data_IF_817677921742
#
_entry.id   IF_817677921742
#
_cell.length_a   1.000
_cell.length_b   1.000
_cell.length_c   1.000
_cell.angle_alpha   90.00
_cell.angle_beta   90.00
_cell.angle_gamma   90.00
#
_symmetry.space_group_name_H-M   'P 1'
#
loop_
_entity.id
_entity.type
_entity.pdbx_description
1 polymer ?
#
# COMPACT_ATOMS: atom_id res chain seq x y z
N UNK A 1 19.63 -7.02 3.31
CA UNK A 1 19.21 -5.65 3.43
C UNK A 1 18.85 -4.92 4.82
N UNK A 2 19.38 -3.70 4.92
CA UNK A 2 18.65 -3.09 6.44
C UNK A 2 17.92 -1.99 6.24
N UNK A 3 16.00 -2.94 6.77
CA UNK A 3 15.31 -1.51 6.35
C UNK A 3 15.74 -0.39 7.50
N UNK A 4 15.40 0.75 6.96
CA UNK A 4 15.64 2.15 7.14
C UNK A 4 14.65 2.73 8.40
N UNK A 5 15.26 2.21 9.53
CA UNK A 5 14.53 2.94 10.92
C UNK A 5 14.67 4.35 10.88
N UNK A 6 13.35 5.11 10.34
CA UNK A 6 13.42 6.59 10.36
C UNK A 6 12.71 6.92 12.10
N UNK A 7 13.16 7.33 13.18
CA UNK A 7 12.42 7.71 14.12
C UNK A 7 12.28 9.33 13.75
N UNK A 8 11.34 9.22 13.72
CA UNK A 8 10.48 10.83 12.75
C UNK A 8 9.95 11.46 13.75
N UNK A 9 10.71 12.33 14.87
CA UNK A 9 10.09 13.42 15.98
C UNK A 9 9.29 14.34 15.38
N UNK A 10 8.19 15.19 15.62
CA UNK A 10 7.34 16.03 15.78
C UNK A 10 6.60 16.25 14.68
N UNK A 11 6.35 15.76 13.60
CA UNK A 11 5.51 16.53 12.22
C UNK A 11 4.51 15.80 12.21
N UNK A 12 4.17 14.76 12.41
CA UNK A 12 3.13 13.21 11.82
C UNK A 12 1.93 13.18 13.29
N UNK A 13 1.64 13.80 14.19
CA UNK A 13 0.91 13.41 15.28
C UNK A 13 -0.53 13.47 14.82
N UNK A 14 -0.37 14.77 13.74
CA UNK A 14 -2.45 15.10 13.07
C UNK A 14 -2.83 14.07 12.43
N UNK A 15 -1.95 12.94 12.24
CA UNK A 15 -2.48 11.72 11.16
C UNK A 15 -3.09 10.67 11.54
N UNK A 16 -2.21 10.15 12.70
CA UNK A 16 -2.58 8.97 13.50
C UNK A 16 -3.71 9.40 14.35
N UNK A 17 -3.49 10.66 15.27
CA UNK A 17 -4.89 10.84 16.23
C UNK A 17 -6.28 10.82 14.81
N UNK A 18 -5.91 11.34 14.09
CA UNK A 18 -7.01 10.95 12.70
C UNK A 18 -7.68 9.66 13.02
N UNK A 19 -6.96 8.96 12.77
CA UNK A 19 -7.06 7.37 12.71
C UNK A 19 -7.80 6.66 13.84
N UNK A 20 -7.08 7.28 14.89
CA UNK A 20 -7.70 6.89 16.21
C UNK A 20 -9.29 7.43 16.55
N UNK A 21 -9.45 8.10 15.97
CA UNK A 21 -10.68 8.76 15.98
C UNK A 21 -12.01 8.20 14.99
N UNK A 22 -11.03 8.34 13.92
CA UNK A 22 -12.24 7.58 12.92
C UNK A 22 -12.46 6.23 13.22
N UNK A 23 -11.71 5.14 13.91
CA UNK A 23 -11.59 3.99 14.41
C UNK A 23 -11.38 3.06 13.10
N UNK A 24 -11.80 1.55 13.66
CA UNK A 24 -11.33 0.66 12.16
C UNK A 24 -12.29 0.97 11.06
N UNK A 25 -11.92 0.31 9.91
CA UNK A 25 -12.87 1.01 8.66
C UNK A 25 -12.23 -0.08 7.76
N UNK A 26 -12.61 -0.07 6.51
CA UNK A 26 -11.83 -1.42 5.29
C UNK A 26 -10.42 -1.32 5.18
N UNK A 27 -9.87 -0.23 5.70
CA UNK A 27 -8.17 0.28 5.52
C UNK A 27 -7.69 0.04 6.42
N UNK A 28 -8.52 0.34 7.48
CA UNK A 28 -7.83 0.47 9.05
C UNK A 28 -7.88 -0.69 10.13
N UNK A 29 -6.96 -1.27 10.69
CA UNK A 29 -7.67 -2.42 11.56
C UNK A 29 -6.81 -2.24 12.96
N UNK A 30 -6.99 -2.31 13.93
CA UNK A 30 -6.65 -2.04 15.31
C UNK A 30 -6.24 -3.32 15.78
N UNK A 31 -5.51 -3.98 16.35
CA UNK A 31 -4.77 -5.27 17.23
C UNK A 31 -4.15 -4.86 18.38
N UNK A 32 -4.07 -5.38 19.68
CA UNK A 32 -3.44 -5.30 20.90
C UNK A 32 -2.15 -5.66 20.90
N UNK A 33 -1.94 -7.22 20.00
CA UNK A 33 -1.04 -7.59 20.42
C UNK A 33 -0.15 -7.97 18.31
N UNK A 34 1.05 -8.48 18.10
CA UNK A 34 1.23 -9.22 16.41
C UNK A 34 0.68 -10.55 16.75
N UNK A 35 0.68 -10.85 15.58
CA UNK A 35 0.53 -12.81 15.94
C UNK A 35 -0.60 -12.78 14.31
N UNK A 36 -1.18 -14.04 14.05
CA UNK A 36 -1.68 -14.39 13.06
C UNK A 36 -2.96 -13.39 12.32
N UNK A 37 -3.96 -12.47 12.98
CA UNK A 37 -4.44 -11.56 12.46
C UNK A 37 -4.09 -10.48 11.92
N UNK A 38 -2.97 -10.02 12.90
CA UNK A 38 -1.94 -9.15 11.70
C UNK A 38 -1.77 -9.31 10.18
N UNK A 39 -1.13 -10.67 10.37
CA UNK A 39 -0.64 -11.44 8.77
C UNK A 39 -2.53 -11.34 7.76
N UNK A 40 -3.51 -11.82 8.25
CA UNK A 40 -4.58 -12.09 8.07
C UNK A 40 -5.46 -10.84 7.37
N UNK A 41 -5.47 -9.70 8.02
CA UNK A 41 -5.51 -8.17 7.58
C UNK A 41 -4.77 -7.78 6.59
N UNK A 42 -3.49 -7.99 6.99
CA UNK A 42 -2.35 -7.71 5.76
C UNK A 42 -2.72 -8.06 4.18
N UNK A 43 -2.93 -9.58 4.92
CA UNK A 43 -3.26 -10.12 3.26
C UNK A 43 -4.46 -9.31 3.08
N UNK A 44 -5.39 -9.27 3.90
CA UNK A 44 -6.96 -8.19 3.30
C UNK A 44 -6.64 -7.29 2.39
N UNK A 45 -5.88 -6.61 3.10
CA UNK A 45 -5.29 -5.14 2.60
C UNK A 45 -4.91 -5.39 1.07
N UNK A 46 -3.84 -5.69 1.41
CA UNK A 46 -3.47 -6.07 0.15
C UNK A 46 -3.81 -6.38 -1.38
N UNK A 47 -4.93 -7.25 -0.95
CA UNK A 47 -5.88 -7.72 -2.39
C UNK A 47 -6.46 -6.84 -2.32
N UNK A 48 -6.78 -5.48 -1.64
CA UNK A 48 -7.75 -4.50 -1.77
C UNK A 48 -6.57 -3.21 -1.96
N UNK A 49 -7.46 -1.76 -1.55
CA UNK A 49 -6.55 -0.48 -1.99
C UNK A 49 -5.26 -0.38 -1.12
N UNK A 50 -5.19 -1.53 -0.18
CA UNK A 50 -3.91 -1.18 0.48
C UNK A 50 -4.79 -1.40 1.99
N UNK A 51 -4.22 -0.88 3.02
CA UNK A 51 -4.33 -0.11 4.43
C UNK A 51 -3.48 -0.56 5.61
N UNK A 52 -3.77 -0.29 6.89
CA UNK A 52 -2.89 0.04 8.02
C UNK A 52 -3.63 -0.85 8.85
N UNK A 53 -2.52 -1.37 9.68
CA UNK A 53 -2.62 -1.92 11.12
C UNK A 53 -1.76 -1.70 12.35
N UNK A 54 -2.56 -1.08 13.00
CA UNK A 54 -2.03 -0.21 14.30
C UNK A 54 -2.09 -1.71 15.29
N UNK A 55 -0.78 -2.12 15.67
CA UNK A 55 -1.00 -2.99 16.67
C UNK A 55 -0.05 -2.02 17.95
N UNK A 56 -0.79 -2.80 19.07
CA UNK A 56 -0.76 -1.95 20.89
C UNK A 56 -1.73 -1.43 20.86
N UNK A 57 -3.02 -1.73 20.24
CA UNK A 57 -4.43 -0.97 20.15
C UNK A 57 -5.68 -1.66 20.50
N UNK A 58 -6.29 -1.80 21.47
CA UNK A 58 -7.46 -2.61 21.85
C UNK A 58 -8.53 -1.87 20.81
N UNK A 59 -9.43 -2.51 20.29
CA UNK A 59 -10.34 -2.88 19.35
C UNK A 59 -11.23 -1.71 19.97
N UNK A 60 -11.74 -1.08 21.36
CA UNK A 60 -11.78 0.20 21.97
C UNK A 60 -11.16 1.27 21.15
N UNK A 61 -10.20 1.23 20.92
CA UNK A 61 -9.17 2.31 20.55
C UNK A 61 -8.35 2.90 21.96
N UNK A 62 -8.30 1.76 22.57
CA UNK A 62 -7.70 1.99 24.01
C UNK A 62 -6.21 1.85 23.59
N UNK A 63 -5.03 2.53 23.90
CA UNK A 63 -3.77 2.48 23.47
C UNK A 63 -2.77 1.28 24.58
N UNK A 64 -2.71 0.29 24.25
CA UNK A 64 -1.99 -0.70 24.88
C UNK A 64 -0.68 -0.42 25.03
N UNK A 65 -0.31 -0.24 24.11
CA UNK A 65 1.35 -0.58 23.60
C UNK A 65 1.86 -1.60 23.46
N UNK A 66 2.72 -2.14 22.86
CA UNK A 66 4.01 -3.55 22.50
C UNK A 66 4.61 -3.12 22.95
N UNK A 67 5.51 -4.05 23.60
CA UNK A 67 7.30 -3.87 24.19
C UNK A 67 8.22 -4.69 22.73
N UNK A 68 8.94 -4.20 22.39
CA UNK A 68 9.32 -4.93 20.90
C UNK A 68 11.14 -4.37 21.16
N UNK A 69 12.06 -5.28 20.52
CA UNK A 69 13.80 -4.40 20.51
C UNK A 69 13.13 -4.48 18.54
N UNK A 70 14.64 -3.92 18.62
CA UNK A 70 14.94 -4.23 16.74
C UNK A 70 14.97 -5.33 16.28
N UNK A 71 15.15 -6.40 16.97
CA UNK A 71 15.17 -8.00 16.40
C UNK A 71 13.99 -8.40 15.90
N UNK A 72 12.70 -8.01 16.94
CA UNK A 72 11.66 -8.86 17.42
C UNK A 72 10.56 -7.38 15.95
N UNK A 73 10.95 -6.95 15.46
CA UNK A 73 10.27 -6.17 14.45
C UNK A 73 11.08 -6.68 13.18
N UNK A 74 12.19 -6.76 12.91
CA UNK A 74 12.76 -7.59 12.06
C UNK A 74 11.51 -9.43 11.75
N UNK A 75 12.07 -9.70 12.72
CA UNK A 75 10.56 -10.95 12.90
C UNK A 75 9.91 -10.83 12.06
N UNK A 76 8.82 -10.09 13.16
CA UNK A 76 7.52 -9.90 12.41
C UNK A 76 7.31 -9.43 10.90
N UNK A 77 8.28 -8.53 10.35
CA UNK A 77 8.49 -8.62 8.81
C UNK A 77 9.07 -9.91 8.36
N UNK A 78 9.78 -10.91 8.63
CA UNK A 78 9.73 -12.09 8.29
C UNK A 78 8.65 -12.92 8.21
N UNK A 79 8.16 -12.75 9.60
CA UNK A 79 6.60 -13.53 9.46
C UNK A 79 5.41 -13.17 8.69
N UNK A 80 5.27 -11.92 8.53
CA UNK A 80 4.62 -11.61 7.34
C UNK A 80 4.93 -11.85 5.97
N UNK A 81 6.32 -11.95 5.62
CA UNK A 81 6.73 -12.27 4.54
C UNK A 81 6.63 -13.84 4.01
N UNK A 82 6.51 -14.41 5.13
CA UNK A 82 6.38 -16.15 4.93
C UNK A 82 4.65 -16.16 5.15
N UNK A 83 4.33 -16.03 5.84
CA UNK A 83 2.78 -16.04 6.26
C UNK A 83 1.86 -15.62 5.26
N UNK A 84 2.00 -14.80 4.19
CA UNK A 84 1.51 -14.19 3.00
C UNK A 84 2.15 -14.95 1.54
N UNK A 85 0.76 -15.13 0.92
CA UNK A 85 1.44 -16.05 -0.71
C UNK A 85 0.37 -14.89 -1.84
N UNK A 86 1.36 -14.09 -2.82
CA UNK A 86 2.47 -13.93 -2.76
C UNK A 86 3.10 -13.15 -1.80
N UNK A 87 4.54 -13.23 -1.42
CA UNK A 87 5.01 -12.23 -0.38
C UNK A 87 4.81 -10.96 0.07
N UNK A 88 3.81 -10.69 1.17
CA UNK A 88 3.95 -9.03 1.13
C UNK A 88 5.39 -8.92 1.90
N UNK A 89 5.95 -7.50 1.15
CA UNK A 89 6.48 -6.24 2.21
C UNK A 89 5.94 -5.03 2.55
N UNK A 90 5.67 -5.42 4.05
CA UNK A 90 5.16 -4.50 4.44
C UNK A 90 5.90 -3.13 4.71
N UNK A 91 5.19 -1.48 5.34
CA UNK A 91 5.89 -1.08 5.85
C UNK A 91 5.64 -0.80 6.90
N UNK A 92 6.54 -0.45 8.07
CA UNK A 92 6.41 -0.56 9.21
C UNK A 92 6.98 0.74 9.37
N UNK A 93 6.25 1.77 10.58
CA UNK A 93 6.36 3.08 11.30
C UNK A 93 6.39 2.26 12.62
N UNK A 94 7.30 2.85 13.63
CA UNK A 94 7.38 2.96 15.27
C UNK A 94 6.66 4.88 15.82
N UNK A 95 5.64 4.10 16.46
CA UNK A 95 5.24 5.27 16.80
C UNK A 95 5.27 5.00 18.93
N UNK A 96 5.26 6.83 19.03
CA UNK A 96 5.07 6.58 20.66
C UNK A 96 3.79 7.43 20.81
N UNK A 97 2.96 7.01 21.16
CA UNK A 97 1.64 8.11 21.64
C UNK A 97 1.45 7.60 23.53
N UNK A 98 1.45 8.37 24.05
CA UNK A 98 0.80 8.80 25.18
C UNK A 98 2.07 7.40 26.14
N UNK A 99 3.44 7.82 25.96
CA UNK A 99 4.71 6.77 26.35
C UNK A 99 4.12 5.51 26.21
N UNK A 100 3.78 5.35 25.24
CA UNK A 100 3.41 3.77 24.60
C UNK A 100 3.98 3.30 23.44
N UNK A 101 4.55 2.33 23.00
CA UNK A 101 4.83 2.25 21.62
C UNK A 101 3.85 1.28 20.89
N UNK A 102 3.45 2.17 19.87
CA UNK A 102 2.30 1.57 18.86
C UNK A 102 3.41 1.57 17.25
N UNK A 103 3.41 0.09 16.92
CA UNK A 103 3.83 -0.08 15.41
C UNK A 103 2.45 0.04 14.62
N UNK A 104 3.42 0.62 13.31
CA UNK A 104 2.49 1.36 12.77
C UNK A 104 2.87 0.30 11.41
N UNK A 105 1.88 -0.91 10.70
CA UNK A 105 2.57 -1.89 9.38
C UNK A 105 1.25 -1.71 8.62
N UNK A 106 1.54 -0.76 7.56
CA UNK A 106 1.03 -0.48 6.11
C UNK A 106 1.27 -1.57 5.13
N UNK A 107 0.50 -1.92 3.99
CA UNK A 107 0.33 -2.45 3.00
C UNK A 107 0.05 -1.60 1.96
N UNK A 108 0.60 -0.92 1.04
CA UNK A 108 -0.35 -0.07 0.07
C UNK A 108 -0.53 -1.06 -0.54
N UNK A 109 -1.74 -0.26 -1.48
CA UNK A 109 -2.50 -0.72 -2.61
C UNK A 109 -1.86 -1.96 -3.21
N UNK A 110 -2.62 -3.49 -3.32
CA UNK A 110 -2.11 -4.44 -4.11
C UNK A 110 -2.46 -4.11 -5.60
N UNK A 111 -1.53 -3.24 -6.38
CA UNK A 111 -0.87 -3.02 -7.41
C UNK A 111 0.58 -2.70 -7.11
N UNK A 112 1.21 -4.33 -7.66
CA UNK A 112 0.76 -5.30 -8.97
C UNK A 112 1.22 -6.31 -8.56
N UNK A 113 0.74 -7.55 -8.44
CA UNK A 113 1.40 -8.97 -8.17
C UNK A 113 0.66 -9.33 -9.29
N UNK A 114 2.00 -9.44 -10.50
CA UNK A 114 2.09 -10.07 -11.83
C UNK A 114 2.03 -8.54 -12.97
N UNK A 115 2.89 -7.45 -11.79
CA UNK A 115 3.30 -6.30 -13.31
C UNK A 115 4.97 -6.18 -12.79
N UNK A 116 5.37 -5.97 -13.66
CA UNK A 116 6.84 -5.77 -13.89
C UNK A 116 7.44 -4.15 -13.63
N UNK A 117 8.54 -3.84 -13.65
CA UNK A 117 8.79 -2.20 -13.04
C UNK A 117 8.37 -1.23 -14.17
N UNK A 118 8.37 -1.88 -15.45
CA UNK A 118 8.36 -0.75 -16.40
C UNK A 118 6.31 -0.86 -16.88
N UNK A 119 5.22 -1.91 -16.50
CA UNK A 119 4.35 -2.01 -16.18
C UNK A 119 3.79 -1.07 -14.81
N UNK A 120 4.71 -0.58 -13.75
CA UNK A 120 4.43 -0.44 -12.76
C UNK A 120 4.39 1.18 -12.85
N UNK A 121 5.55 1.65 -13.78
CA UNK A 121 5.33 2.87 -13.94
C UNK A 121 4.48 3.50 -15.14
N UNK A 122 3.79 2.60 -15.29
CA UNK A 122 2.95 2.86 -16.75
C UNK A 122 1.71 2.82 -16.08
N UNK A 123 1.14 2.51 -15.06
CA UNK A 123 -0.20 2.37 -14.10
C UNK A 123 0.26 3.69 -13.76
N UNK A 124 1.23 4.09 -12.69
CA UNK A 124 1.44 5.43 -12.46
C UNK A 124 1.22 6.39 -12.80
N UNK A 125 1.75 6.53 -14.04
CA UNK A 125 1.84 7.37 -14.81
C UNK A 125 0.38 8.26 -15.25
N UNK A 126 -0.40 6.99 -15.52
CA UNK A 126 -1.99 7.38 -15.92
C UNK A 126 -2.51 7.46 -15.04
N UNK A 127 -2.29 7.28 -13.84
CA UNK A 127 -3.12 7.73 -12.35
C UNK A 127 -2.87 9.21 -11.92
N UNK A 128 -1.70 9.52 -12.45
CA UNK A 128 -0.74 10.91 -12.11
C UNK A 128 -1.34 11.69 -13.33
N UNK A 129 -1.66 11.31 -14.42
CA UNK A 129 -2.43 11.59 -15.54
C UNK A 129 -3.41 11.49 -16.39
N UNK A 130 -4.88 11.57 -15.89
CA UNK A 130 -6.29 10.93 -16.46
C UNK A 130 -6.41 11.38 -17.42
N UNK A 131 -6.36 10.57 -18.17
CA UNK A 131 -6.90 10.75 -19.92
C UNK A 131 -5.44 11.05 -20.75
N UNK A 132 -4.56 10.57 -20.54
CA UNK A 132 -3.62 9.93 -21.53
C UNK A 132 -3.23 9.07 -22.05
N UNK A 133 -2.69 9.35 -23.11
CA UNK A 133 -2.38 8.94 -24.55
C UNK A 133 -0.86 8.00 -25.02
N UNK A 134 -1.26 7.15 -25.67
CA UNK A 134 0.15 6.38 -25.74
C UNK A 134 0.82 6.80 -26.27
N UNK A 135 1.69 7.69 -26.89
CA UNK A 135 2.13 8.92 -27.81
C UNK A 135 2.77 9.45 -26.57
N UNK A 136 2.33 9.78 -25.72
CA UNK A 136 2.62 10.64 -24.06
C UNK A 136 3.45 9.42 -23.05
N UNK A 137 2.25 8.81 -22.96
CA UNK A 137 2.97 8.06 -22.36
C UNK A 137 4.16 7.20 -22.58
N UNK A 138 4.31 7.05 -24.14
CA UNK A 138 6.15 6.24 -24.70
C UNK A 138 6.99 7.74 -24.11
N UNK A 139 7.01 8.93 -24.42
CA UNK A 139 7.90 9.90 -24.05
C UNK A 139 8.29 9.84 -22.86
N UNK A 140 6.88 10.21 -21.75
CA UNK A 140 6.94 9.93 -20.34
C UNK A 140 8.31 9.03 -19.48
N UNK A 141 7.75 7.65 -20.16
CA UNK A 141 8.67 6.61 -19.81
C UNK A 141 9.69 6.26 -20.33
N UNK A 142 10.15 6.36 -22.23
CA UNK A 142 11.16 6.85 -22.10
C UNK A 142 11.33 5.29 -23.16
N UNK A 143 9.82 4.79 -22.98
CA UNK A 143 9.53 3.11 -23.72
C UNK A 143 8.97 3.52 -25.14
N UNK A 144 9.81 2.90 -26.37
CA UNK A 144 8.92 2.47 -27.26
C UNK A 144 7.35 2.41 -27.73
N UNK A 145 6.64 2.45 -27.84
CA UNK A 145 5.22 2.88 -28.67
C UNK A 145 4.60 1.36 -28.14
N UNK A 146 5.15 0.35 -29.02
CA UNK A 146 5.06 -1.02 -29.16
C UNK A 146 5.45 -1.62 -27.20
N UNK A 147 5.90 -1.18 -26.79
CA UNK A 147 6.03 -2.16 -25.48
C UNK A 147 5.10 -1.26 -24.88
N UNK A 148 4.77 0.27 -24.17
CA UNK A 148 2.97 0.50 -23.52
C UNK A 148 2.33 -0.31 -24.43
N UNK A 149 1.90 -0.50 -25.72
CA UNK A 149 0.88 -0.84 -26.53
C UNK A 149 0.12 -2.22 -25.42
N UNK A 150 1.66 -2.89 -25.46
CA UNK A 150 1.48 -4.30 -24.70
C UNK A 150 1.41 -4.32 -23.45
N UNK A 151 1.72 -3.56 -22.63
CA UNK A 151 1.71 -2.78 -20.90
C UNK A 151 0.08 -2.45 -20.62
N UNK A 152 -0.34 -2.19 -21.47
CA UNK A 152 -1.74 -1.06 -21.74
C UNK A 152 -2.75 -2.96 -21.66
N UNK A 153 -1.92 -2.99 -22.65
CA UNK A 153 -3.40 -4.77 -23.09
C UNK A 153 -3.11 -5.33 -21.67
N UNK A 154 -2.27 -5.99 -20.91
CA UNK A 154 -2.15 -6.11 -19.46
C UNK A 154 -2.76 -5.96 -18.75
N UNK A 155 -2.75 -3.84 -18.38
CA UNK A 155 -3.17 -3.62 -17.60
C UNK A 155 -4.76 -3.53 -17.88
N UNK A 156 -5.32 -3.27 -19.05
CA UNK A 156 -6.63 -4.01 -19.58
C UNK A 156 -7.48 -5.62 -19.34
N UNK A 157 -6.32 -6.60 -19.21
CA UNK A 157 -7.25 -7.55 -18.87
C UNK A 157 -6.92 -7.87 -17.82
N UNK A 158 -6.11 -7.13 -16.58
CA UNK A 158 -6.03 -7.50 -15.38
C UNK A 158 -7.33 -6.41 -14.49
N UNK A 159 -8.12 -5.20 -15.35
CA UNK A 159 -8.62 -4.89 -15.25
C UNK A 159 -8.62 -3.63 -14.32
N UNK A 160 -7.29 -2.88 -14.43
CA UNK A 160 -6.49 -1.85 -13.80
C UNK A 160 -6.98 -0.44 -14.27
N UNK A 161 -6.96 -0.35 -15.41
CA UNK A 161 -7.01 0.74 -16.67
C UNK A 161 -8.37 0.53 -17.65
N UNK A 162 -8.53 1.46 -18.14
CA UNK A 162 -9.83 1.65 -19.31
C UNK A 162 -9.39 2.74 -19.85
N UNK A 163 -9.79 2.66 -21.47
CA UNK A 163 -9.69 3.67 -21.87
C UNK A 163 -11.42 4.38 -21.91
N UNK A 164 -11.72 5.68 -21.77
CA UNK A 164 -12.86 6.61 -21.95
C UNK A 164 -12.87 7.34 -23.14
N UNK A 165 -14.01 8.32 -23.87
CA UNK A 165 -13.95 8.85 -24.51
C UNK A 165 -14.09 8.19 -25.94
N UNK A 166 -14.13 9.24 -26.97
CA UNK A 166 -14.09 9.20 -28.62
C UNK A 166 -12.48 8.54 -28.64
N UNK A 167 -12.56 7.70 -29.64
CA UNK A 167 -11.19 7.33 -30.41
C UNK A 167 -9.77 8.48 -30.49
N UNK A 168 -10.30 9.69 -30.79
CA UNK A 168 -10.03 10.91 -31.77
C UNK A 168 -9.19 11.62 -30.76
N UNK A 169 -10.20 11.71 -28.85
CA UNK A 169 -10.00 12.69 -28.02
C UNK A 169 -10.06 12.08 -26.86
N UNK A 170 -10.58 10.44 -26.84
CA UNK A 170 -10.54 9.64 -25.20
C UNK A 170 -8.69 9.96 -24.43
N UNK A 171 -8.90 8.65 -23.76
CA UNK A 171 -7.32 8.50 -22.83
C UNK A 171 -7.45 7.52 -21.92
N UNK A 172 -6.58 6.78 -21.64
CA UNK A 172 -6.54 5.97 -20.29
C UNK A 172 -6.88 6.76 -19.14
N UNK A 173 -8.09 5.70 -17.89
CA UNK A 173 -7.66 6.46 -16.53
C UNK A 173 -7.87 5.19 -16.21
N UNK A 174 -7.27 4.85 -15.11
CA UNK A 174 -7.22 3.87 -13.32
C UNK A 174 -8.53 3.34 -13.15
N UNK A 175 -9.38 2.00 -13.08
CA UNK A 175 -10.46 1.81 -12.51
C UNK A 175 -9.81 1.96 -10.56
N UNK A 176 -10.87 2.89 -10.13
CA UNK A 176 -11.13 2.68 -8.80
C UNK A 176 -11.63 1.68 -8.81
N UNK A 177 -11.04 0.63 -7.84
CA UNK A 177 -11.73 -0.64 -7.38
C UNK A 177 -12.44 -0.05 -5.89
N UNK A 178 -13.59 -0.18 -5.80
CA UNK A 178 -14.61 0.33 -5.08
C UNK A 178 -14.48 -0.95 -4.09
#
# INVERSE_FOLDING_TARGET
>A
MKYKFQTTTKNMNHSIIQLLRQGESETVEFKSTFGKEVIESLCAFANNIGGVVLVGIENSGKITGVNYGSESIQDWVNQIKQGTSPSIVPDIRLLEINRKQVVEISVNEGLNEGLNEGENKLFDTIKKNPGIRIPEMAIILLSPKKTVERWISKLKKMNLIEYRGSKKTGGYFVLNRK
#
